data_IF_224469715458
#
_entry.id   IF_224469715458
#
_cell.length_a   1.000
_cell.length_b   1.000
_cell.length_c   1.000
_cell.angle_alpha   90.00
_cell.angle_beta   90.00
_cell.angle_gamma   90.00
#
_symmetry.space_group_name_H-M   'P 1'
#
loop_
_entity.id
_entity.type
_entity.pdbx_description
1 polymer ?
#
# COMPACT_ATOMS: atom_id res chain seq x y z
N UNK A 1 31.00 -27.82 24.51
CA UNK A 1 29.67 -27.86 23.37
C UNK A 1 29.74 -26.44 23.08
N UNK A 2 30.46 -25.67 22.33
CA UNK A 2 30.26 -24.33 22.46
C UNK A 2 29.18 -23.23 22.25
N UNK A 3 27.74 -22.98 22.84
CA UNK A 3 26.62 -22.45 22.40
C UNK A 3 27.09 -21.08 21.53
N UNK A 4 26.88 -21.07 20.13
CA UNK A 4 27.05 -19.75 19.94
C UNK A 4 25.63 -19.01 20.14
N UNK A 5 26.10 -17.78 20.84
CA UNK A 5 25.21 -16.44 21.05
C UNK A 5 25.38 -15.81 20.11
N UNK A 6 23.67 -16.02 19.33
CA UNK A 6 23.45 -15.49 18.14
C UNK A 6 22.45 -14.09 18.47
N UNK A 7 23.24 -13.05 18.50
CA UNK A 7 22.64 -11.54 19.27
C UNK A 7 21.54 -11.27 18.36
N UNK A 8 20.69 -10.59 19.13
CA UNK A 8 19.78 -9.57 18.86
C UNK A 8 20.71 -8.78 18.07
N UNK A 9 20.43 -8.66 16.44
CA UNK A 9 20.54 -7.22 15.78
C UNK A 9 19.65 -7.35 14.84
N UNK A 10 18.14 -7.44 14.80
CA UNK A 10 17.28 -6.61 14.28
C UNK A 10 17.32 -5.42 13.54
N UNK A 11 17.99 -4.07 14.33
CA UNK A 11 17.99 -3.00 14.35
C UNK A 11 19.33 -2.62 13.63
N UNK A 12 20.07 -3.35 13.17
CA UNK A 12 21.00 -3.06 12.22
C UNK A 12 20.69 -2.74 10.64
N UNK A 13 20.13 -3.44 10.57
CA UNK A 13 19.43 -4.07 8.74
C UNK A 13 18.71 -2.63 9.04
N UNK A 14 18.61 -1.52 9.72
CA UNK A 14 17.49 -0.16 9.35
C UNK A 14 18.68 0.60 8.74
N UNK A 15 20.15 0.42 8.55
CA UNK A 15 21.10 1.02 7.92
C UNK A 15 20.64 1.55 7.02
N UNK A 16 20.29 0.98 6.22
CA UNK A 16 19.88 0.93 4.75
C UNK A 16 18.45 1.32 4.10
N UNK A 17 17.82 1.91 5.46
CA UNK A 17 16.37 1.94 5.20
C UNK A 17 16.20 3.74 4.82
N UNK A 18 16.80 4.27 4.15
CA UNK A 18 17.02 6.17 3.81
C UNK A 18 15.53 6.29 3.58
N UNK A 19 14.72 6.49 4.45
CA UNK A 19 13.26 7.29 4.59
C UNK A 19 13.59 8.56 4.55
N UNK A 20 13.74 9.56 3.15
CA UNK A 20 13.65 11.37 3.37
C UNK A 20 12.21 11.36 3.21
N UNK A 21 12.40 12.50 4.27
CA UNK A 21 10.71 13.34 4.62
C UNK A 21 11.55 14.96 4.76
N UNK A 22 10.98 15.49 3.18
CA UNK A 22 11.17 16.82 3.43
C UNK A 22 10.12 17.92 2.38
N UNK A 23 10.18 19.23 2.56
CA UNK A 23 9.36 20.06 1.90
C UNK A 23 9.32 19.63 0.29
N UNK A 24 9.97 19.03 -0.27
CA UNK A 24 10.46 18.41 -1.48
C UNK A 24 11.27 17.13 -1.49
N UNK A 25 10.98 15.96 -1.68
CA UNK A 25 11.80 15.19 -1.77
C UNK A 25 12.30 15.02 -3.74
N UNK A 26 13.45 14.15 -3.89
CA UNK A 26 13.69 14.18 -5.42
C UNK A 26 12.86 13.28 -5.70
N UNK A 27 11.73 12.72 -6.09
CA UNK A 27 10.99 12.14 -6.28
C UNK A 27 9.16 13.27 -6.92
N UNK A 28 9.64 14.09 -5.84
CA UNK A 28 8.01 14.99 -5.60
C UNK A 28 7.12 14.33 -5.05
N UNK A 29 7.46 13.25 -4.42
CA UNK A 29 5.86 12.50 -2.97
C UNK A 29 6.79 12.73 -2.04
N UNK A 30 5.83 12.56 -1.03
CA UNK A 30 6.42 13.09 0.61
C UNK A 30 7.62 11.86 0.85
N UNK A 31 7.65 10.85 0.28
CA UNK A 31 9.01 9.99 0.79
C UNK A 31 9.78 9.47 -0.66
N UNK A 32 10.74 9.35 -0.90
CA UNK A 32 11.71 8.54 -1.49
C UNK A 32 11.83 7.17 -0.39
N UNK A 33 11.27 6.17 -1.33
CA UNK A 33 11.39 5.09 -0.92
C UNK A 33 12.59 4.47 -1.66
N UNK A 34 13.20 2.99 -1.11
CA UNK A 34 14.07 2.34 -1.48
C UNK A 34 13.74 1.87 -2.63
N UNK A 35 14.74 1.71 -3.51
CA UNK A 35 14.15 0.86 -4.84
C UNK A 35 13.12 -0.40 -4.62
N UNK A 36 13.73 -0.88 -3.51
CA UNK A 36 13.62 -2.86 -3.63
C UNK A 36 12.72 -2.84 -2.48
N UNK A 37 12.14 -2.10 -1.59
CA UNK A 37 11.36 -1.96 -0.76
C UNK A 37 10.36 -2.55 -0.46
N UNK A 38 9.71 -2.70 -1.49
CA UNK A 38 8.34 -3.77 -1.52
C UNK A 38 9.09 -5.02 -1.76
N UNK A 39 9.37 -5.40 -2.78
CA UNK A 39 9.99 -6.51 -3.21
C UNK A 39 10.43 -7.20 -2.35
N UNK A 40 11.39 -6.79 -1.26
CA UNK A 40 12.15 -7.44 -0.29
C UNK A 40 10.72 -7.72 0.71
N UNK A 41 10.10 -6.83 0.69
CA UNK A 41 8.99 -7.23 2.04
C UNK A 41 8.00 -8.35 1.73
N UNK A 42 7.36 -7.99 0.29
CA UNK A 42 5.90 -8.57 -0.26
C UNK A 42 6.23 -9.84 -0.97
N UNK A 43 7.25 -9.63 -1.94
CA UNK A 43 8.35 -10.48 -3.09
C UNK A 43 8.19 -9.87 -4.19
N UNK A 44 8.63 -10.03 -5.33
CA UNK A 44 8.42 -9.65 -6.38
C UNK A 44 7.57 -10.18 -7.37
N UNK A 45 6.99 -10.78 -7.57
CA UNK A 45 5.95 -11.54 -7.72
C UNK A 45 4.33 -11.28 -7.01
N UNK A 46 4.56 -10.42 -6.43
CA UNK A 46 3.41 -9.92 -5.44
C UNK A 46 3.21 -8.43 -4.98
N UNK A 47 4.32 -7.60 -6.31
CA UNK A 47 4.25 -6.27 -6.48
C UNK A 47 4.17 -5.53 -7.95
N UNK A 48 2.71 -5.23 -7.63
CA UNK A 48 2.26 -4.82 -9.85
C UNK A 48 2.47 -3.11 -9.55
N UNK A 49 3.51 -3.34 -10.64
CA UNK A 49 3.33 -2.01 -11.60
C UNK A 49 2.87 -1.91 -13.11
N UNK A 50 2.45 -0.77 -13.27
CA UNK A 50 1.60 -0.28 -14.17
C UNK A 50 2.53 0.55 -15.17
N UNK A 51 2.13 0.18 -16.84
CA UNK A 51 2.23 0.99 -18.02
C UNK A 51 2.02 2.21 -18.00
N UNK A 52 2.67 3.36 -18.47
CA UNK A 52 1.92 4.45 -18.91
C UNK A 52 0.40 4.53 -19.91
N UNK A 53 0.21 3.39 -20.27
CA UNK A 53 -0.62 3.20 -21.21
C UNK A 53 -2.21 2.87 -20.58
N UNK A 54 -1.57 2.13 -18.67
CA UNK A 54 -3.01 1.35 -18.06
C UNK A 54 -3.37 3.11 -17.13
N UNK A 55 -2.57 3.84 -17.26
CA UNK A 55 -3.04 5.48 -16.16
C UNK A 55 -4.45 5.97 -17.08
N UNK A 56 -5.73 6.55 -16.69
CA UNK A 56 -6.63 7.39 -17.39
C UNK A 56 -5.47 8.34 -17.62
N UNK A 57 -6.17 9.34 -18.75
CA UNK A 57 -5.98 10.69 -18.93
C UNK A 57 -5.80 11.69 -17.65
N UNK A 58 -6.90 11.60 -16.44
CA UNK A 58 -7.35 12.64 -15.53
C UNK A 58 -5.82 12.11 -14.32
N UNK A 59 -5.43 10.96 -14.39
CA UNK A 59 -4.04 11.18 -13.34
C UNK A 59 -3.04 11.99 -14.31
N UNK A 60 -2.24 13.00 -13.86
CA UNK A 60 -1.66 13.91 -14.39
C UNK A 60 -0.80 14.19 -13.45
N UNK A 61 -0.50 13.91 -12.06
CA UNK A 61 0.38 14.11 -11.43
C UNK A 61 1.75 13.14 -11.92
N UNK A 62 2.36 13.66 -12.37
CA UNK A 62 3.76 12.40 -13.03
C UNK A 62 4.31 11.95 -11.49
N UNK A 63 4.58 12.44 -10.93
CA UNK A 63 5.33 12.00 -9.53
C UNK A 63 4.61 10.20 -8.66
N UNK A 64 3.34 10.46 -9.18
CA UNK A 64 2.49 9.10 -8.72
C UNK A 64 2.38 8.27 -9.87
N UNK A 65 2.22 9.00 -10.93
CA UNK A 65 2.74 7.66 -12.37
C UNK A 65 3.85 7.18 -12.56
N UNK A 66 4.89 7.71 -12.09
CA UNK A 66 6.42 7.13 -11.77
C UNK A 66 6.58 6.13 -11.05
N UNK A 67 5.86 6.21 -9.42
CA UNK A 67 5.90 5.65 -8.71
C UNK A 67 5.19 4.28 -8.74
N UNK A 68 3.94 4.83 -9.44
CA UNK A 68 3.05 3.07 -10.26
C UNK A 68 4.06 2.56 -10.64
N UNK A 69 4.64 3.46 -11.60
CA UNK A 69 5.39 2.41 -12.82
C UNK A 69 6.74 1.78 -12.29
N UNK A 70 7.48 2.51 -11.51
CA UNK A 70 8.77 1.93 -11.22
C UNK A 70 9.01 1.12 -9.90
N UNK A 71 7.93 1.88 -9.04
CA UNK A 71 7.65 0.90 -7.73
C UNK A 71 6.62 -0.26 -7.94
N UNK A 72 5.78 0.31 -7.91
CA UNK A 72 4.51 -0.30 -7.81
C UNK A 72 3.93 -0.16 -6.41
N UNK A 73 2.80 -1.27 -6.33
CA UNK A 73 2.05 -1.39 -5.08
C UNK A 73 1.81 -2.84 -5.04
N UNK A 74 1.88 -3.15 -3.24
CA UNK A 74 1.76 -4.91 -3.48
C UNK A 74 -0.11 -4.89 -3.57
N UNK A 75 -0.04 -6.50 -4.57
CA UNK A 75 -1.59 -6.25 -5.39
C UNK A 75 -2.14 -7.30 -4.30
N UNK A 76 -2.27 -7.58 -2.76
CA UNK A 76 -2.64 -7.86 -1.47
C UNK A 76 -1.99 -7.84 -0.31
N UNK A 77 -2.46 -6.96 0.28
CA UNK A 77 -2.73 -6.78 2.21
C UNK A 77 -3.84 -6.80 2.88
N UNK A 78 -3.23 -7.10 4.21
CA UNK A 78 -4.52 -7.51 5.32
C UNK A 78 -5.91 -6.27 5.00
N UNK A 79 -5.47 -5.33 4.89
CA UNK A 79 -6.32 -3.93 4.23
C UNK A 79 -6.55 -3.55 3.54
N UNK A 80 -6.00 -4.17 2.18
CA UNK A 80 -6.23 -3.46 0.99
C UNK A 80 -5.48 -4.41 -0.17
N UNK A 81 -6.88 -4.49 -1.36
CA UNK A 81 -6.73 -5.45 -2.31
C UNK A 81 -6.41 -4.11 -3.42
N UNK A 82 -5.55 -3.92 -4.74
CA UNK A 82 -5.47 -3.39 -5.59
C UNK A 82 -5.88 -4.35 -6.85
N UNK A 83 -6.26 -3.08 -7.55
CA UNK A 83 -7.08 -3.57 -8.50
C UNK A 83 -6.02 -3.50 -10.01
N UNK A 84 -6.28 -4.80 -10.29
CA UNK A 84 -4.90 -5.02 -11.38
C UNK A 84 -6.07 -4.84 -13.02
N UNK A 85 -7.07 -4.65 -12.75
CA UNK A 85 -7.60 -4.70 -13.79
C UNK A 85 -7.04 -3.26 -14.91
N UNK A 86 -7.02 -3.55 -16.33
CA UNK A 86 -6.52 -2.65 -16.93
C UNK A 86 -7.51 -1.57 -17.85
N UNK A 87 -7.62 -0.44 -18.56
CA UNK A 87 -6.82 0.80 -17.26
C UNK A 87 -7.24 1.01 -16.30
N UNK A 88 -6.48 1.81 -15.09
CA UNK A 88 -7.37 1.95 -13.50
C UNK A 88 -8.10 2.95 -14.00
N UNK A 89 -9.30 2.62 -13.71
CA UNK A 89 -10.72 3.47 -13.53
C UNK A 89 -10.72 4.34 -12.68
N UNK A 90 -11.15 5.62 -13.16
CA UNK A 90 -11.76 6.56 -12.46
C UNK A 90 -13.27 6.06 -10.93
N UNK A 91 -13.41 6.78 -10.28
CA UNK A 91 -14.01 6.51 -9.49
C UNK A 91 -15.92 6.49 -9.89
N UNK A 92 -15.67 7.56 -10.78
CA UNK A 92 -17.03 7.70 -11.78
C UNK A 92 -17.01 6.76 -13.00
N UNK A 93 -15.91 5.77 -13.54
CA UNK A 93 -16.26 5.14 -14.34
C UNK A 93 -16.20 3.68 -13.59
N UNK A 94 -15.68 3.32 -12.52
CA UNK A 94 -15.86 1.92 -11.68
C UNK A 94 -17.83 1.82 -11.13
N UNK A 95 -18.49 3.02 -10.77
CA UNK A 95 -19.66 3.15 -10.70
C UNK A 95 -20.47 3.09 -11.59
N UNK A 96 -19.99 4.01 -13.00
CA UNK A 96 -20.36 3.26 -14.06
C UNK A 96 -20.68 2.10 -14.47
N UNK A 97 -19.74 0.97 -14.70
CA UNK A 97 -19.25 -0.16 -15.46
C UNK A 97 -19.96 -0.87 -13.66
N UNK A 98 -19.38 -1.13 -12.73
CA UNK A 98 -19.64 -2.57 -11.83
C UNK A 98 -20.83 -2.02 -10.91
N UNK A 99 -21.09 -0.92 -10.74
CA UNK A 99 -21.99 -0.70 -9.83
C UNK A 99 -22.85 0.32 -9.97
N UNK A 100 -23.93 0.24 -11.08
CA UNK A 100 -24.88 1.01 -12.06
C UNK A 100 -26.15 0.88 -11.31
N UNK A 101 -26.44 0.51 -9.82
CA UNK A 101 -27.40 0.78 -9.14
C UNK A 101 -27.08 1.89 -7.99
N UNK A 102 -25.73 2.68 -8.09
CA UNK A 102 -25.41 3.24 -6.96
C UNK A 102 -25.16 4.51 -7.18
N UNK A 103 -26.38 5.46 -6.63
CA UNK A 103 -26.81 7.14 -6.99
C UNK A 103 -26.14 7.64 -7.30
N UNK A 104 -25.71 8.37 -8.71
CA UNK A 104 -24.71 9.18 -9.01
C UNK A 104 -24.84 10.01 -8.49
N UNK A 105 -25.74 10.80 -7.40
CA UNK A 105 -25.77 11.69 -6.76
C UNK A 105 -24.96 11.74 -5.60
N UNK A 106 -24.86 10.61 -4.83
CA UNK A 106 -23.79 10.53 -3.95
C UNK A 106 -22.00 10.41 -4.19
N UNK A 107 -22.14 10.58 -5.81
CA UNK A 107 -20.61 10.21 -5.56
C UNK A 107 -20.35 11.71 -5.55
N UNK A 108 -18.84 12.11 -5.17
CA UNK A 108 -18.31 13.50 -5.22
C UNK A 108 -18.41 14.00 -6.42
N UNK A 109 -18.06 15.36 -6.42
CA UNK A 109 -18.25 16.13 -7.85
C UNK A 109 -16.82 15.92 -8.60
N UNK A 110 -15.51 15.45 -7.55
CA UNK A 110 -14.46 15.22 -8.25
C UNK A 110 -14.39 13.62 -8.86
N UNK A 111 -15.42 13.13 -8.55
CA UNK A 111 -15.50 11.09 -8.84
C UNK A 111 -14.44 11.10 -10.13
N UNK A 112 -14.75 11.96 -11.34
CA UNK A 112 -13.95 11.82 -12.44
C UNK A 112 -12.64 11.98 -12.71
N UNK A 113 -12.25 12.67 -11.47
CA UNK A 113 -10.45 12.40 -11.65
C UNK A 113 -9.95 11.66 -10.08
N UNK A 114 -10.43 11.00 -9.25
CA UNK A 114 -10.12 10.49 -8.52
C UNK A 114 -9.83 8.98 -9.04
N UNK A 115 -9.00 8.56 -9.23
CA UNK A 115 -8.64 7.04 -9.84
C UNK A 115 -8.70 6.23 -8.60
N UNK A 116 -9.29 5.35 -8.82
CA UNK A 116 -9.59 4.09 -8.09
C UNK A 116 -8.18 3.02 -7.81
N UNK A 117 -7.71 3.28 -6.88
CA UNK A 117 -6.43 1.72 -6.64
C UNK A 117 -7.34 0.89 -6.01
N UNK A 118 -7.78 0.44 -5.60
CA UNK A 118 -8.67 -0.74 -4.95
C UNK A 118 -9.58 -0.85 -3.80
N UNK A 119 -9.71 -1.99 -3.46
CA UNK A 119 -10.34 -1.86 -2.53
C UNK A 119 -9.99 -2.21 -0.81
N UNK A 120 -10.71 -1.52 -0.03
CA UNK A 120 -10.17 -1.20 1.35
C UNK A 120 -11.03 -1.69 2.25
N UNK A 121 -10.72 -2.08 3.71
CA UNK A 121 -11.62 -2.70 4.98
C UNK A 121 -12.83 -1.90 5.03
N UNK A 122 -13.91 -2.13 5.38
CA UNK A 122 -15.30 -1.90 5.53
C UNK A 122 -16.09 -1.60 4.33
N UNK A 123 -16.04 -1.87 3.18
CA UNK A 123 -16.42 -1.44 1.96
C UNK A 123 -15.87 -0.27 1.39
N UNK A 124 -14.77 0.18 1.80
CA UNK A 124 -14.32 1.34 1.15
C UNK A 124 -13.69 1.32 0.45
N UNK A 125 -12.84 2.11 -0.51
CA UNK A 125 -12.19 1.66 -1.38
C UNK A 125 -10.59 2.88 -1.01
N UNK A 126 -9.41 3.17 -1.69
CA UNK A 126 -8.26 3.49 -1.65
C UNK A 126 -8.05 4.56 -3.02
N UNK A 127 -8.31 5.90 -3.05
CA UNK A 127 -8.05 6.43 -4.53
C UNK A 127 -7.79 7.78 -4.41
N UNK A 128 -7.06 8.31 -5.60
CA UNK A 128 -5.57 8.88 -5.60
C UNK A 128 -6.50 9.86 -6.18
N UNK A 129 -5.98 11.47 -6.13
CA UNK A 129 -6.46 12.33 -6.67
C UNK A 129 -5.40 12.35 -8.01
N UNK A 130 -5.90 12.45 -9.08
CA UNK A 130 -5.38 12.39 -10.36
C UNK A 130 -3.81 13.29 -10.61
N UNK A 131 -4.85 14.61 -10.05
CA UNK A 131 -3.83 16.16 -10.21
C UNK A 131 -3.06 16.68 -9.55
N UNK A 132 -3.63 15.94 -7.66
CA UNK A 132 -2.48 16.20 -6.62
C UNK A 132 -1.77 15.42 -6.39
N UNK A 133 -2.28 13.86 -6.59
CA UNK A 133 -1.74 12.66 -6.20
C UNK A 133 -1.71 12.33 -4.45
N UNK A 134 -2.79 13.34 -4.15
CA UNK A 134 -3.34 12.35 -2.57
C UNK A 134 -4.30 11.50 -2.09
N UNK A 135 -3.81 10.91 -1.69
CA UNK A 135 -4.34 9.52 -0.94
C UNK A 135 -5.28 9.57 -0.23
N UNK A 136 -6.67 9.01 -0.70
CA UNK A 136 -8.13 9.39 0.07
C UNK A 136 -8.60 8.03 0.46
N UNK A 137 -9.48 8.04 1.45
CA UNK A 137 -10.01 6.91 1.48
C UNK A 137 -11.53 7.26 1.09
N UNK A 138 -12.13 6.83 0.18
CA UNK A 138 -13.68 6.86 -0.18
C UNK A 138 -14.48 5.70 0.64
N UNK A 139 -15.10 6.10 1.36
CA UNK A 139 -16.60 5.26 1.69
C UNK A 139 -17.65 5.57 1.24
N UNK A 140 -17.97 4.26 0.70
CA UNK A 140 -19.52 3.47 0.09
C UNK A 140 -20.74 4.08 1.09
N UNK A 141 -20.47 3.51 2.19
CA UNK A 141 -21.68 3.78 3.23
C UNK A 141 -21.81 4.96 2.86
N UNK A 142 -20.98 5.69 3.66
CA UNK A 142 -20.85 6.94 4.15
C UNK A 142 -20.75 8.42 2.75
N UNK A 143 -20.98 8.04 2.25
CA UNK A 143 -20.40 8.38 0.76
C UNK A 143 -19.44 9.94 0.84
N UNK A 144 -18.59 9.51 1.68
CA UNK A 144 -16.94 10.49 2.13
C UNK A 144 -15.94 10.40 2.03
N UNK A 145 -15.41 11.47 1.42
CA UNK A 145 -13.88 10.85 0.96
C UNK A 145 -12.99 11.55 2.43
N UNK A 146 -12.36 11.02 3.21
CA UNK A 146 -11.83 11.62 4.08
C UNK A 146 -10.14 10.99 3.49
N UNK A 147 -9.02 12.45 4.08
CA UNK A 147 -7.34 12.32 4.05
C UNK A 147 -7.03 10.93 4.40
N UNK A 148 -6.53 9.66 3.66
CA UNK A 148 -5.72 8.92 4.24
C UNK A 148 -4.68 8.70 4.89
N UNK A 149 -3.86 8.88 3.66
CA UNK A 149 -2.13 9.53 3.56
C UNK A 149 -1.88 10.53 2.67
N UNK A 150 -0.58 11.10 2.57
CA UNK A 150 -0.51 12.43 2.00
C UNK A 150 -0.03 12.24 0.49
N UNK A 151 0.46 11.27 -0.39
CA UNK A 151 0.48 10.70 -1.49
C UNK A 151 0.56 9.09 -1.47
N UNK A 152 0.92 8.11 -2.69
CA UNK A 152 1.45 6.87 -2.91
C UNK A 152 2.23 6.32 -2.43
N UNK A 153 3.57 7.37 -1.80
CA UNK A 153 4.70 6.86 -1.15
C UNK A 153 4.21 6.46 0.49
N UNK A 154 3.54 7.15 0.97
CA UNK A 154 3.09 7.17 2.33
C UNK A 154 1.98 6.22 2.60
N UNK A 155 1.25 6.01 1.75
CA UNK A 155 0.57 4.93 1.14
C UNK A 155 1.40 3.44 1.54
N UNK A 156 2.39 3.18 0.46
CA UNK A 156 3.05 1.99 0.31
C UNK A 156 3.88 2.11 1.74
N UNK A 157 4.49 3.23 1.95
CA UNK A 157 5.56 2.81 3.21
C UNK A 157 4.51 2.60 4.49
N UNK A 158 3.10 2.86 4.18
CA UNK A 158 1.90 2.18 5.83
C UNK A 158 2.19 0.68 5.91
N UNK A 159 1.96 0.17 4.25
CA UNK A 159 1.87 -0.95 4.04
C UNK A 159 2.90 -1.55 4.39
N UNK A 160 4.31 -1.43 3.99
CA UNK A 160 5.43 -1.88 4.31
C UNK A 160 5.80 -2.08 5.85
N UNK A 161 5.04 -1.00 6.48
CA UNK A 161 5.29 -1.12 7.97
C UNK A 161 4.29 -2.25 8.74
N UNK A 162 3.01 -1.78 8.44
CA UNK A 162 2.05 -2.97 8.44
C UNK A 162 2.21 -4.67 8.27
N UNK A 163 2.99 -4.56 7.32
CA UNK A 163 3.46 -6.06 6.68
C UNK A 163 4.28 -6.78 7.59
N UNK A 164 5.69 -5.60 8.27
CA UNK A 164 6.57 -5.75 9.11
C UNK A 164 6.34 -6.23 10.29
N UNK A 165 5.39 -5.72 11.14
CA UNK A 165 4.64 -5.95 12.19
C UNK A 165 3.86 -7.19 11.98
N UNK A 166 2.94 -7.55 11.18
CA UNK A 166 2.94 -8.93 10.94
C UNK A 166 3.32 -9.69 11.19
N UNK A 167 4.55 -9.53 10.29
CA UNK A 167 5.60 -11.01 10.50
C UNK A 167 6.44 -10.92 11.57
N UNK A 168 7.13 -10.10 12.58
CA UNK A 168 7.60 -9.95 13.72
C UNK A 168 6.86 -10.49 14.84
N UNK A 169 5.22 -10.17 15.02
CA UNK A 169 4.00 -10.87 15.64
C UNK A 169 4.27 -12.36 15.09
N UNK A 170 4.04 -12.81 13.83
CA UNK A 170 4.21 -14.05 13.40
C UNK A 170 5.07 -15.08 14.10
N UNK A 171 6.67 -14.58 14.15
CA UNK A 171 7.86 -15.11 14.07
C UNK A 171 7.79 -15.18 15.74
N UNK A 172 7.20 -14.04 16.52
CA UNK A 172 7.24 -14.35 18.31
C UNK A 172 6.33 -15.36 18.87
N UNK A 173 5.14 -15.32 17.61
CA UNK A 173 4.49 -16.59 18.09
C UNK A 173 4.42 -18.15 18.01
N UNK A 174 5.15 -18.35 16.94
CA UNK A 174 6.14 -19.63 16.35
C UNK A 174 7.31 -19.90 17.41
N UNK A 175 8.22 -18.87 18.08
CA UNK A 175 9.39 -19.19 19.17
C UNK A 175 8.65 -19.75 20.26
N UNK A 176 7.51 -18.77 20.63
CA UNK A 176 6.77 -18.52 21.97
C UNK A 176 5.90 -20.66 21.96
N UNK A 177 5.52 -21.16 20.65
CA UNK A 177 5.18 -22.30 20.67
C UNK A 177 6.33 -23.15 20.49
N UNK A 178 7.09 -22.94 19.68
CA UNK A 178 8.58 -23.79 20.00
C UNK A 178 9.03 -23.95 21.41
N UNK A 179 9.14 -23.25 22.15
CA UNK A 179 9.75 -23.07 23.74
C UNK A 179 8.67 -24.19 24.37
N UNK A 180 7.09 -23.62 23.85
CA UNK A 180 6.34 -24.54 24.93
C UNK A 180 6.18 -26.01 24.58
N UNK A 181 6.73 -26.39 23.62
CA UNK A 181 6.55 -27.67 22.88
C UNK A 181 8.10 -28.38 23.63
N UNK A 182 9.12 -28.00 23.48
CA UNK A 182 10.19 -28.06 23.85
C UNK A 182 10.23 -28.85 25.73
N UNK A 183 9.33 -27.27 26.40
CA UNK A 183 8.97 -27.18 27.99
C UNK A 183 7.86 -28.55 28.13
N UNK A 184 7.30 -29.05 27.36
CA UNK A 184 6.59 -30.43 27.31
C UNK A 184 7.13 -32.11 27.43
N UNK A 185 8.28 -32.00 26.70
CA UNK A 185 8.96 -32.91 26.18
C UNK A 185 9.99 -33.45 27.24
N UNK A 186 10.36 -32.78 27.90
CA UNK A 186 11.11 -32.99 28.96
C UNK A 186 10.75 -33.55 30.24
N UNK A 187 9.03 -34.06 30.34
CA UNK A 187 8.59 -33.76 31.40
C UNK A 187 7.11 -35.29 31.84
#
# INVERSE_FOLDING_TARGET
MTMGTMGLTDLNDLTDLTVTAGPATLSGLALDLPALLLDEEFGQSRVWRFEDFDFPATLTHEPTRRFLRDMGLPEEHALFQLDTDIPLPTLAEYYAHERPGFPAERLPAEATRLIRLGHFVEGNSVVLDGTTGAALNWSEPESTLCPLNADISTFAFTLWLLQREKREKTATGCWVETLRNEACADG
#
